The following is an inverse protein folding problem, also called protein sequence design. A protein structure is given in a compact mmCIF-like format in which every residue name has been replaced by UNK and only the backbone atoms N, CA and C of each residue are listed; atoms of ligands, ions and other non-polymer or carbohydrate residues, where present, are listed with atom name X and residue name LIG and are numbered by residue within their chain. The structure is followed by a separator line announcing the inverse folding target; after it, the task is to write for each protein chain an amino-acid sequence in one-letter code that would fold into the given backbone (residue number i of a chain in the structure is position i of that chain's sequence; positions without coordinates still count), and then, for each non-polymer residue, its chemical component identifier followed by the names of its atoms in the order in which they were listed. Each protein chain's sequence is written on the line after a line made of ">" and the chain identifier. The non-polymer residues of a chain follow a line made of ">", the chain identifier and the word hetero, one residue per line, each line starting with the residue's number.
data_IF_397046308984
#
_entry.id   IF_397046308984
#
_cell.length_a   1.000
_cell.length_b   1.000
_cell.length_c   1.000
_cell.angle_alpha   90.00
_cell.angle_beta   90.00
_cell.angle_gamma   90.00
#
_symmetry.space_group_name_H-M   'P 1'
#
loop_
_entity.id
_entity.type
_entity.pdbx_description
1 polymer ?
#
# COMPACT_ATOMS: atom_id res chain seq x y z
N UNK A 1 24.41 30.24 47.74
CA UNK A 1 25.07 28.89 47.08
C UNK A 1 23.11 28.64 46.44
N UNK A 2 23.16 29.02 44.72
CA UNK A 2 21.87 28.97 44.31
C UNK A 2 21.28 27.02 44.03
N UNK A 3 20.41 26.45 43.98
CA UNK A 3 20.10 25.32 44.18
C UNK A 3 19.54 25.95 42.78
N UNK A 4 19.68 25.07 41.51
CA UNK A 4 19.26 25.33 40.30
C UNK A 4 17.94 24.20 40.27
N UNK A 5 16.75 25.30 39.79
CA UNK A 5 15.39 24.94 39.29
C UNK A 5 15.20 23.31 38.29
N UNK A 6 14.94 22.51 38.26
CA UNK A 6 15.30 21.59 37.77
C UNK A 6 14.14 21.35 37.14
N UNK A 7 13.89 22.20 35.99
CA UNK A 7 12.70 22.39 35.04
C UNK A 7 12.22 20.92 34.53
N UNK A 8 11.70 20.28 35.14
CA UNK A 8 10.84 19.06 34.28
C UNK A 8 10.53 19.64 32.73
N UNK A 9 11.46 19.54 31.99
CA UNK A 9 10.76 19.76 30.45
C UNK A 9 10.00 18.19 30.18
N UNK A 10 8.61 18.30 30.29
CA UNK A 10 7.22 17.24 29.69
C UNK A 10 7.72 17.96 28.01
N UNK A 11 8.18 16.49 28.19
CA UNK A 11 8.89 15.97 26.37
C UNK A 11 7.21 15.62 25.68
N UNK A 12 6.51 16.85 25.41
CA UNK A 12 5.12 16.35 24.45
C UNK A 12 5.95 16.67 23.41
N UNK A 13 6.51 15.44 23.33
CA UNK A 13 6.86 15.20 21.66
C UNK A 13 6.10 14.99 20.54
N UNK A 14 5.44 16.43 19.58
CA UNK A 14 5.49 16.73 18.62
C UNK A 14 4.69 15.88 17.69
N UNK A 15 3.10 14.55 19.12
CA UNK A 15 2.37 14.23 18.46
C UNK A 15 0.80 15.05 18.41
N UNK A 16 0.63 16.16 19.08
CA UNK A 16 -0.92 16.73 19.36
C UNK A 16 -0.77 17.55 17.92
N UNK A 17 0.70 18.01 17.58
CA UNK A 17 0.60 19.17 16.84
C UNK A 17 0.98 18.88 15.35
N UNK A 18 0.18 17.55 14.76
CA UNK A 18 0.28 16.91 13.48
C UNK A 18 -0.80 17.61 12.79
N UNK A 19 -0.86 18.36 12.01
CA UNK A 19 -1.74 18.56 11.21
C UNK A 19 -2.60 17.59 10.19
N UNK A 20 -1.82 16.42 10.08
CA UNK A 20 -2.20 15.66 9.30
C UNK A 20 -3.22 14.43 10.73
N UNK A 21 -3.23 14.43 11.32
CA UNK A 21 -3.86 13.82 12.48
C UNK A 21 -5.46 14.34 13.14
N UNK A 22 -5.85 14.60 11.71
CA UNK A 22 -7.46 14.56 11.95
C UNK A 22 -7.97 13.65 11.50
N UNK A 23 -8.70 13.48 12.94
CA UNK A 23 -9.90 12.33 13.48
C UNK A 23 -10.66 12.01 12.10
N UNK A 24 -10.99 12.69 10.95
CA UNK A 24 -11.65 12.92 9.43
C UNK A 24 -10.89 11.14 8.53
N UNK A 25 -9.84 10.85 8.95
CA UNK A 25 -8.95 9.65 8.04
C UNK A 25 -9.68 8.19 8.97
N UNK A 26 -10.77 8.34 9.35
CA UNK A 26 -11.01 6.79 9.70
C UNK A 26 -12.55 6.61 9.12
N UNK A 27 -12.99 7.53 7.99
CA UNK A 27 -14.06 7.04 7.32
C UNK A 27 -13.76 7.07 5.28
N UNK A 28 -12.51 7.10 5.18
CA UNK A 28 -11.85 6.96 3.87
C UNK A 28 -10.90 5.57 4.00
N UNK A 29 -11.31 4.73 3.97
CA UNK A 29 -10.81 3.22 3.04
C UNK A 29 -8.74 3.83 3.93
N UNK A 30 -8.29 2.98 5.01
CA UNK A 30 -7.38 3.83 5.12
C UNK A 30 -5.94 3.32 3.45
N UNK A 31 -5.24 4.36 3.62
CA UNK A 31 -4.55 4.36 1.91
C UNK A 31 -4.11 2.98 1.72
N UNK A 32 -3.68 2.82 2.90
CA UNK A 32 -2.74 1.21 3.14
C UNK A 32 -3.28 0.05 2.91
N UNK A 33 -4.52 -0.12 3.22
CA UNK A 33 -5.79 -0.74 2.43
C UNK A 33 -5.89 -1.06 1.39
N UNK A 34 -6.38 0.39 0.37
CA UNK A 34 -6.43 0.17 -0.50
C UNK A 34 -5.03 -0.46 -1.56
N UNK A 35 -4.09 0.67 -0.70
CA UNK A 35 -2.60 0.15 -1.86
C UNK A 35 -2.27 -1.23 -1.89
N UNK A 36 -2.62 -2.52 -0.74
CA UNK A 36 -2.59 -3.90 -0.70
C UNK A 36 -3.66 -4.47 -1.56
N UNK A 37 -5.21 -3.74 -1.85
CA UNK A 37 -6.07 -4.17 -2.28
C UNK A 37 -5.68 -4.28 -3.87
N UNK A 38 -5.06 -2.79 -4.39
CA UNK A 38 -4.54 -2.81 -5.93
C UNK A 38 -3.62 -4.44 -5.84
N UNK A 39 -2.42 -4.04 -4.87
CA UNK A 39 -1.34 -4.99 -5.22
C UNK A 39 -2.15 -6.84 -5.72
N UNK A 40 -3.08 -6.59 -4.68
CA UNK A 40 -3.49 -8.32 -4.76
C UNK A 40 -4.14 -8.46 -5.90
N UNK A 41 -4.93 -7.22 -6.09
CA UNK A 41 -5.96 -7.67 -7.44
C UNK A 41 -4.99 -7.88 -8.58
N UNK A 42 -3.64 -7.18 -9.14
CA UNK A 42 -3.07 -6.91 -10.04
C UNK A 42 -2.05 -8.37 -10.21
N UNK A 43 -1.97 -9.48 -8.90
CA UNK A 43 -1.56 -10.19 -8.59
C UNK A 43 -2.59 -11.55 -9.17
N UNK A 44 -3.71 -10.83 -8.51
CA UNK A 44 -4.75 -12.28 -9.26
C UNK A 44 -5.25 -12.32 -10.97
N UNK A 45 -4.83 -11.08 -11.37
CA UNK A 45 -5.58 -10.65 -12.59
C UNK A 45 -4.33 -11.03 -13.56
N UNK A 46 -2.62 -10.97 -13.37
CA UNK A 46 -1.42 -12.22 -13.49
C UNK A 46 -1.50 -13.25 -13.66
N UNK A 47 -1.85 -13.82 -12.41
CA UNK A 47 -2.30 -14.87 -12.02
C UNK A 47 -3.26 -15.62 -13.11
N UNK A 48 -4.09 -15.39 -13.37
CA UNK A 48 -5.31 -15.59 -14.35
C UNK A 48 -4.93 -15.92 -15.33
N UNK A 49 -4.85 -14.37 -16.13
CA UNK A 49 -3.71 -14.76 -17.81
C UNK A 49 -2.40 -15.77 -17.50
N UNK A 50 -2.09 -15.90 -16.52
CA UNK A 50 -0.73 -17.04 -16.24
C UNK A 50 -1.73 -18.44 -16.74
N UNK A 51 -2.51 -18.80 -15.92
CA UNK A 51 -3.42 -19.95 -15.61
C UNK A 51 -3.86 -20.65 -16.88
N UNK A 52 -4.56 -19.13 -17.54
CA UNK A 52 -5.11 -19.34 -19.09
C UNK A 52 -4.03 -20.02 -20.24
N UNK A 53 -2.79 -18.87 -20.45
CA UNK A 53 -1.25 -19.65 -20.81
C UNK A 53 -0.99 -21.06 -20.72
N UNK A 54 -1.31 -21.78 -19.75
CA UNK A 54 -0.78 -22.64 -19.13
C UNK A 54 -1.40 -23.99 -19.72
N UNK A 55 -2.79 -23.62 -19.41
CA UNK A 55 -4.14 -24.31 -20.42
C UNK A 55 -4.21 -24.76 -21.87
N UNK A 56 -3.87 -23.35 -22.16
CA UNK A 56 -3.64 -22.85 -23.59
C UNK A 56 -3.67 -21.93 -23.87
N UNK A 57 -2.09 -22.02 -24.12
CA UNK A 57 -1.65 -20.39 -24.60
C UNK A 57 -2.22 -19.85 -25.81
N UNK A 58 -2.93 -18.65 -24.94
CA UNK A 58 -3.64 -17.45 -26.13
C UNK A 58 -2.93 -16.50 -26.99
N UNK A 59 -1.72 -15.54 -25.37
CA UNK A 59 -0.80 -14.34 -25.94
C UNK A 59 0.61 -14.99 -26.51
N UNK A 60 0.88 -16.62 -26.40
CA UNK A 60 2.34 -16.89 -26.42
C UNK A 60 2.14 -18.58 -27.46
N UNK A 61 1.69 -18.83 -27.58
CA UNK A 61 0.78 -19.85 -29.01
C UNK A 61 2.27 -19.81 -29.87
N UNK A 62 3.58 -20.81 -29.46
CA UNK A 62 4.40 -20.80 -30.48
C UNK A 62 3.53 -21.33 -31.71
N UNK A 63 2.52 -22.48 -31.98
CA UNK A 63 1.59 -23.01 -33.04
C UNK A 63 0.53 -21.98 -33.64
N UNK A 64 1.12 -20.63 -33.22
CA UNK A 64 0.13 -19.34 -34.29
C UNK A 64 0.45 -19.79 -36.08
N UNK A 65 -0.42 -20.37 -36.55
CA UNK A 65 0.05 -19.91 -37.86
C UNK A 65 0.65 -18.67 -38.30
N UNK A 66 1.19 -18.52 -38.88
CA UNK A 66 1.96 -17.47 -39.08
C UNK A 66 1.25 -16.15 -40.13
N UNK A 67 0.74 -15.51 -39.61
CA UNK A 67 -0.35 -15.05 -40.65
C UNK A 67 0.53 -14.10 -41.99
N UNK A 68 0.65 -14.91 -42.85
CA UNK A 68 0.87 -14.70 -44.48
C UNK A 68 0.81 -13.22 -44.99
#
# INVERSE_FOLDING_TARGET
>A
MPQGTRRNRKYTIGTDLDPFNRPEHVHTLKGRELCLFVIFYILAVSLIVLVFELFMPVLFNPNYPDMD
#
